data_IF_494012296078
#
_entry.id   IF_494012296078
#
_cell.length_a   1.000
_cell.length_b   1.000
_cell.length_c   1.000
_cell.angle_alpha   90.00
_cell.angle_beta   90.00
_cell.angle_gamma   90.00
#
_symmetry.space_group_name_H-M   'P 1'
#
loop_
_entity.id
_entity.type
_entity.pdbx_description
1 polymer ?
#
# COMPACT_ATOMS: atom_id res chain seq x y z
N UNK A 1 6.71 -67.01 55.13
CA UNK A 1 7.15 -67.23 53.74
C UNK A 1 7.33 -65.78 53.24
N UNK A 2 8.44 -65.86 52.76
CA UNK A 2 8.72 -64.39 52.00
C UNK A 2 9.26 -64.72 50.59
N UNK A 3 8.38 -63.89 49.79
CA UNK A 3 8.88 -63.54 48.65
C UNK A 3 9.28 -61.75 47.65
N UNK A 4 10.87 -61.89 47.73
CA UNK A 4 11.03 -60.54 47.03
C UNK A 4 10.47 -60.82 45.73
N UNK A 5 10.41 -59.48 45.52
CA UNK A 5 10.08 -58.69 44.12
C UNK A 5 10.81 -57.65 43.81
N UNK A 6 11.87 -58.21 42.42
CA UNK A 6 12.84 -57.17 42.43
C UNK A 6 12.02 -56.15 41.28
N UNK A 7 12.42 -54.61 41.46
CA UNK A 7 11.85 -53.46 40.59
C UNK A 7 12.96 -53.69 39.69
N UNK A 8 12.59 -53.64 38.29
CA UNK A 8 13.34 -53.60 37.20
C UNK A 8 13.29 -51.71 37.08
N UNK A 9 14.53 -50.86 37.01
CA UNK A 9 14.17 -49.22 36.58
C UNK A 9 14.52 -49.07 35.14
N UNK A 10 13.62 -48.63 34.26
CA UNK A 10 13.97 -48.72 32.97
C UNK A 10 13.77 -46.83 33.14
N UNK A 11 15.30 -46.44 32.62
CA UNK A 11 16.07 -45.31 32.29
C UNK A 11 15.06 -44.87 30.57
N UNK A 12 14.13 -44.18 30.58
CA UNK A 12 13.75 -43.35 29.59
C UNK A 12 14.03 -42.14 29.36
N UNK A 13 15.21 -42.25 27.79
CA UNK A 13 16.04 -41.10 27.38
C UNK A 13 14.97 -39.99 26.61
N UNK A 14 14.32 -38.79 27.27
CA UNK A 14 13.90 -38.10 26.65
C UNK A 14 14.57 -37.49 25.75
N UNK A 15 14.20 -37.48 24.56
CA UNK A 15 15.07 -36.63 23.75
C UNK A 15 13.85 -35.28 23.57
N UNK A 16 14.55 -34.50 23.78
CA UNK A 16 13.78 -32.80 23.41
C UNK A 16 13.62 -32.32 22.34
N UNK A 17 12.81 -32.33 21.47
CA UNK A 17 12.93 -32.20 20.36
C UNK A 17 12.79 -30.31 20.57
N UNK A 18 13.85 -29.54 20.20
CA UNK A 18 13.42 -28.22 20.38
C UNK A 18 12.96 -27.53 18.82
N UNK A 19 11.73 -27.37 19.24
CA UNK A 19 11.03 -26.57 18.33
C UNK A 19 11.35 -24.80 18.08
N UNK A 20 12.34 -24.97 17.19
CA UNK A 20 12.80 -23.48 17.03
C UNK A 20 11.31 -22.68 16.60
N UNK A 21 10.50 -22.10 17.51
CA UNK A 21 9.35 -21.78 17.16
C UNK A 21 9.82 -20.26 16.22
N UNK A 22 9.47 -20.13 15.16
CA UNK A 22 9.87 -18.62 14.37
C UNK A 22 9.14 -17.59 14.79
N UNK A 23 10.07 -16.79 15.37
CA UNK A 23 9.48 -15.39 16.12
C UNK A 23 9.28 -14.63 15.10
N UNK A 24 7.09 -14.29 14.95
CA UNK A 24 6.80 -13.07 13.71
C UNK A 24 7.78 -11.93 14.28
N UNK A 25 8.11 -11.76 12.67
CA UNK A 25 8.76 -10.36 12.30
C UNK A 25 7.63 -9.27 13.21
N UNK A 26 7.51 -8.50 14.28
CA UNK A 26 6.61 -7.62 14.95
C UNK A 26 6.97 -6.53 13.50
N UNK A 27 5.91 -6.35 12.74
CA UNK A 27 5.78 -4.90 11.82
C UNK A 27 5.89 -3.83 12.99
N UNK A 28 6.89 -2.89 12.84
CA UNK A 28 6.96 -1.54 13.20
C UNK A 28 5.42 -0.74 13.43
N UNK A 29 5.02 -0.40 13.93
CA UNK A 29 3.56 0.29 13.60
C UNK A 29 3.54 1.39 13.40
N UNK A 30 5.05 2.31 12.95
CA UNK A 30 4.67 3.17 12.82
C UNK A 30 5.35 3.55 11.58
N UNK A 31 5.84 1.90 10.72
CA UNK A 31 5.86 2.34 9.15
C UNK A 31 5.20 1.81 8.49
N UNK A 32 4.59 2.92 7.53
CA UNK A 32 3.29 2.44 6.79
C UNK A 32 3.56 1.52 5.99
N UNK A 33 2.68 0.42 5.90
CA UNK A 33 2.95 -0.74 4.30
C UNK A 33 3.49 -0.32 3.20
N UNK A 34 4.52 -1.27 2.76
CA UNK A 34 4.77 -0.55 1.12
C UNK A 34 3.62 -0.77 -0.08
N UNK A 35 3.22 0.23 -0.60
CA UNK A 35 2.62 0.04 -1.77
C UNK A 35 2.14 -0.91 -2.15
N UNK A 36 0.81 -1.70 -2.77
CA UNK A 36 1.01 -2.93 -3.61
C UNK A 36 1.61 -2.69 -5.26
N UNK A 37 2.09 -3.93 -5.50
CA UNK A 37 2.63 -3.80 -6.52
C UNK A 37 1.35 -3.64 -7.90
N UNK A 38 1.11 -2.25 -8.18
CA UNK A 38 -0.20 -1.99 -9.17
C UNK A 38 0.48 -1.98 -10.63
N UNK A 39 1.49 -2.86 -11.18
CA UNK A 39 1.83 -3.17 -12.49
C UNK A 39 1.84 -4.56 -12.46
N UNK A 40 0.96 -5.80 -11.54
CA UNK A 40 0.48 -6.56 -11.86
C UNK A 40 -1.26 -6.38 -12.11
N UNK A 41 -1.31 -5.64 -12.27
CA UNK A 41 -3.17 -5.09 -12.70
C UNK A 41 -2.62 -5.08 -14.21
N UNK A 42 -3.99 -5.44 -15.32
CA UNK A 42 -4.03 -5.41 -16.56
C UNK A 42 -4.56 -4.03 -16.24
N UNK A 43 -3.61 -3.26 -17.59
CA UNK A 43 -3.56 -1.89 -18.50
C UNK A 43 -5.15 -1.45 -18.70
N UNK A 44 -5.43 -0.66 -18.51
CA UNK A 44 -6.61 0.03 -19.38
C UNK A 44 -6.36 1.38 -20.20
N UNK A 45 -6.96 1.30 -21.33
CA UNK A 45 -7.10 2.53 -22.20
C UNK A 45 -7.09 3.87 -21.51
N UNK A 46 -6.14 4.68 -21.18
CA UNK A 46 -6.90 6.52 -20.63
C UNK A 46 -7.69 7.03 -21.36
N UNK A 47 -7.99 6.98 -22.54
CA UNK A 47 -8.95 7.60 -23.17
C UNK A 47 -10.28 7.64 -23.03
N UNK A 48 -10.38 5.90 -22.42
CA UNK A 48 -11.81 5.86 -22.23
C UNK A 48 -12.22 6.81 -20.37
N UNK A 49 -11.22 7.13 -19.58
CA UNK A 49 -11.04 7.80 -18.78
C UNK A 49 -11.27 9.66 -18.73
N UNK A 50 -10.82 9.99 -19.70
CA UNK A 50 -11.06 11.29 -20.57
C UNK A 50 -11.92 12.42 -19.79
N UNK A 51 -11.45 12.98 -18.52
CA UNK A 51 -12.63 13.91 -18.04
C UNK A 51 -11.82 15.35 -17.84
N UNK A 52 -12.68 16.38 -17.59
CA UNK A 52 -12.28 18.07 -17.58
C UNK A 52 -11.88 18.45 -18.69
N UNK A 53 -12.67 18.36 -19.89
CA UNK A 53 -12.15 18.62 -21.09
C UNK A 53 -10.87 18.34 -21.58
N UNK A 54 -9.89 17.15 -21.30
CA UNK A 54 -9.02 16.38 -21.49
C UNK A 54 -7.86 16.43 -20.65
N UNK A 55 -8.50 17.71 -19.63
CA UNK A 55 -7.06 17.86 -18.75
C UNK A 55 -6.23 16.74 -17.56
N UNK A 56 -7.52 15.81 -17.38
CA UNK A 56 -7.56 14.83 -16.53
C UNK A 56 -7.94 13.56 -17.59
N UNK A 57 -7.48 12.41 -16.72
CA UNK A 57 -7.45 10.99 -16.41
C UNK A 57 -8.68 10.86 -15.27
N UNK A 58 -9.91 10.75 -15.25
CA UNK A 58 -10.36 10.46 -13.50
C UNK A 58 -11.56 9.57 -13.48
N UNK A 59 -11.33 8.58 -12.32
CA UNK A 59 -11.65 7.28 -12.14
C UNK A 59 -12.70 7.39 -10.61
N UNK A 60 -13.54 6.53 -10.32
CA UNK A 60 -14.23 6.65 -9.24
C UNK A 60 -13.31 5.25 -8.55
N UNK A 61 -12.93 6.10 -7.10
CA UNK A 61 -12.33 5.31 -6.22
C UNK A 61 -13.39 4.03 -5.41
N UNK A 62 -13.24 3.99 -3.91
CA UNK A 62 -14.29 3.92 -2.83
C UNK A 62 -14.81 4.55 -3.14
N UNK A 63 -16.57 4.42 -2.30
CA UNK A 63 -17.82 5.17 -2.10
C UNK A 63 -17.39 6.59 -1.85
N UNK A 64 -17.97 7.68 -3.20
CA UNK A 64 -17.47 8.84 -2.88
C UNK A 64 -16.47 9.66 -2.75
N UNK A 65 -15.35 8.82 -3.61
CA UNK A 65 -14.05 9.22 -3.99
C UNK A 65 -13.96 8.95 -5.45
N UNK A 66 -13.40 10.19 -5.55
CA UNK A 66 -12.65 10.57 -6.61
C UNK A 66 -11.59 10.87 -7.57
N UNK A 67 -10.68 10.04 -7.98
CA UNK A 67 -9.17 9.84 -8.05
C UNK A 67 -8.73 10.49 -9.63
N UNK A 68 -7.67 11.38 -9.53
CA UNK A 68 -7.09 11.71 -11.21
C UNK A 68 -5.64 11.72 -11.35
N UNK A 69 -5.53 11.45 -12.55
CA UNK A 69 -4.04 11.76 -13.09
C UNK A 69 -4.23 13.34 -13.98
N UNK A 70 -2.95 13.89 -13.43
CA UNK A 70 -3.11 15.52 -14.30
C UNK A 70 -2.44 15.32 -15.49
N UNK A 71 -2.65 15.20 -16.92
CA UNK A 71 -2.50 15.54 -17.76
C UNK A 71 -1.08 16.13 -18.12
N UNK A 72 -1.42 17.54 -17.65
CA UNK A 72 -0.67 19.21 -18.20
C UNK A 72 0.88 19.12 -16.53
N UNK A 73 0.03 18.85 -15.57
CA UNK A 73 1.41 19.05 -14.22
C UNK A 73 1.56 17.63 -13.98
N UNK A 74 1.00 16.88 -14.44
CA UNK A 74 1.79 15.06 -13.94
C UNK A 74 1.14 15.03 -12.68
N UNK A 75 0.44 15.59 -11.69
CA UNK A 75 -0.08 15.66 -9.96
C UNK A 75 -1.24 14.46 -10.42
N UNK A 76 -1.29 14.19 -9.12
CA UNK A 76 -2.30 12.53 -9.01
C UNK A 76 -2.51 12.68 -7.61
N UNK A 77 -3.69 12.11 -7.30
CA UNK A 77 -4.76 11.81 -6.45
C UNK A 77 -5.92 11.49 -6.13
N UNK A 78 -6.41 11.42 -4.94
CA UNK A 78 -8.35 11.08 -4.80
C UNK A 78 -8.49 11.97 -3.74
N UNK A 79 -10.08 12.70 -4.09
CA UNK A 79 -10.46 13.02 -3.40
C UNK A 79 -11.66 12.49 -2.85
N UNK A 80 -12.59 13.09 -1.09
CA UNK A 80 -13.76 12.59 -0.88
C UNK A 80 -13.37 11.91 1.12
N UNK A 81 -14.38 10.84 1.23
CA UNK A 81 -14.53 10.01 2.24
C UNK A 81 -12.81 9.16 1.90
N UNK A 82 -11.39 9.70 3.15
CA UNK A 82 -10.32 8.23 2.74
C UNK A 82 -10.66 7.84 4.68
N UNK A 83 -10.70 6.54 5.04
CA UNK A 83 -11.21 5.96 5.72
C UNK A 83 -9.49 5.99 6.27
N UNK A 84 -9.21 6.50 7.44
CA UNK A 84 -8.30 6.27 8.22
C UNK A 84 -7.49 7.13 7.69
N UNK A 85 -7.04 7.97 7.25
CA UNK A 85 -6.26 9.33 6.42
C UNK A 85 -5.90 10.24 7.47
N UNK A 86 -4.61 10.30 8.11
CA UNK A 86 -4.09 10.98 8.78
C UNK A 86 -4.73 12.69 8.92
N UNK A 87 -4.73 12.72 9.95
CA UNK A 87 -5.82 14.14 10.76
C UNK A 87 -7.20 14.33 10.51
N UNK A 88 -7.83 13.24 9.93
CA UNK A 88 -9.34 13.16 8.68
C UNK A 88 -9.41 13.78 7.67
N UNK A 89 -8.03 13.87 6.76
CA UNK A 89 -8.03 14.34 5.16
C UNK A 89 -8.76 13.82 4.59
N UNK A 90 -9.36 14.59 4.07
CA UNK A 90 -10.04 14.22 2.24
C UNK A 90 -9.58 14.55 0.94
N UNK A 91 -8.56 14.85 1.08
CA UNK A 91 -7.47 14.53 0.42
C UNK A 91 -6.01 13.70 -0.17
N UNK A 92 -5.76 13.30 -0.93
CA UNK A 92 -4.20 12.53 -1.24
C UNK A 92 -3.84 13.03 -1.71
N UNK A 93 -2.84 13.89 -2.36
CA UNK A 93 -2.70 14.37 -3.92
C UNK A 93 -0.84 14.28 -3.59
N UNK A 94 -0.16 13.64 -5.09
CA UNK A 94 1.59 13.48 -5.22
C UNK A 94 1.70 14.32 -6.69
N UNK A 95 2.85 15.22 -6.37
CA UNK A 95 3.69 15.73 -7.88
C UNK A 95 4.03 14.82 -8.72
N UNK A 96 4.89 15.43 -9.81
CA UNK A 96 5.87 14.51 -10.36
C UNK A 96 6.95 14.24 -9.21
N UNK A 97 7.67 14.81 -8.80
CA UNK A 97 8.43 14.17 -7.29
C UNK A 97 7.85 14.15 -5.92
N UNK A 98 8.54 13.46 -4.84
CA UNK A 98 7.84 13.65 -3.30
C UNK A 98 7.02 12.94 -3.03
N UNK A 99 6.91 12.26 -1.67
CA UNK A 99 6.02 11.74 -1.14
C UNK A 99 4.72 12.10 -0.98
N UNK A 100 3.59 11.36 -1.47
CA UNK A 100 2.28 12.38 -1.77
C UNK A 100 1.36 13.15 0.06
N UNK A 101 1.10 13.78 -0.16
CA UNK A 101 0.45 14.65 1.07
C UNK A 101 -0.96 14.62 1.34
N UNK A 102 -1.40 14.38 2.46
CA UNK A 102 -2.53 14.28 2.52
C UNK A 102 -3.36 15.33 3.43
N UNK A 103 -4.15 15.56 3.14
CA UNK A 103 -4.91 17.45 3.17
C UNK A 103 -6.27 17.24 3.65
N UNK A 104 -6.77 18.48 4.74
CA UNK A 104 -8.17 18.65 4.96
C UNK A 104 -8.55 19.63 3.66
N UNK A 105 -9.26 19.55 3.12
CA UNK A 105 -9.88 20.79 2.20
C UNK A 105 -11.61 21.21 1.57
N UNK A 106 -11.71 22.02 1.73
CA UNK A 106 -13.12 22.56 1.75
C UNK A 106 -14.02 22.49 0.32
N UNK A 107 -14.85 21.61 0.78
CA UNK A 107 -15.13 20.50 -0.38
C UNK A 107 -15.07 19.39 -1.26
N UNK A 108 -15.30 19.02 -2.51
CA UNK A 108 -14.96 18.48 -3.23
C UNK A 108 -13.89 18.74 -4.14
N UNK A 109 -12.37 18.40 -4.24
CA UNK A 109 -11.62 18.54 -4.53
C UNK A 109 -11.08 18.62 -6.33
N UNK A 110 -11.63 17.50 -6.35
CA UNK A 110 -12.06 17.00 -7.73
C UNK A 110 -13.45 16.88 -8.50
N UNK A 111 -14.50 17.81 -7.68
CA UNK A 111 -15.22 18.11 -8.64
C UNK A 111 -15.60 18.34 -9.91
N UNK A 112 -14.60 19.31 -10.52
CA UNK A 112 -14.42 19.34 -12.13
C UNK A 112 -14.23 18.12 -13.26
N UNK A 113 -14.00 17.15 -12.77
CA UNK A 113 -13.69 16.02 -13.41
C UNK A 113 -15.51 15.23 -13.75
N UNK A 114 -16.17 15.83 -12.91
CA UNK A 114 -17.73 15.60 -13.51
C UNK A 114 -18.08 13.63 -12.74
N UNK A 115 -19.27 13.48 -13.61
CA UNK A 115 -19.39 12.03 -13.73
C UNK A 115 -17.89 11.57 -13.98
N UNK A 116 -17.56 10.68 -13.21
CA UNK A 116 -16.26 9.38 -13.04
C UNK A 116 -16.86 7.99 -13.43
N UNK A 117 -16.39 7.20 -14.28
CA UNK A 117 -16.75 5.63 -14.14
C UNK A 117 -15.24 5.02 -13.26
N UNK A 118 -15.94 3.74 -12.80
CA UNK A 118 -15.11 3.06 -11.65
C UNK A 118 -13.89 2.36 -12.70
N UNK A 119 -12.79 2.11 -12.23
CA UNK A 119 -11.87 1.21 -12.54
C UNK A 119 -12.51 -0.12 -12.07
N UNK A 120 -12.09 -0.63 -13.40
CA UNK A 120 -12.47 -2.47 -12.76
C UNK A 120 -11.88 -2.73 -11.99
N UNK A 121 -12.05 -4.13 -11.28
CA UNK A 121 -11.00 -4.73 -10.22
C UNK A 121 -9.70 -5.34 -11.16
N UNK A 122 -8.62 -5.29 -10.81
CA UNK A 122 -7.38 -6.11 -10.74
C UNK A 122 -6.90 -5.27 -12.49
N UNK A 123 -7.51 -3.96 -12.66
CA UNK A 123 -7.02 -3.06 -13.81
C UNK A 123 -6.19 -1.96 -12.76
N UNK A 124 -5.40 -1.27 -14.11
CA UNK A 124 -4.51 -0.25 -13.95
C UNK A 124 -4.57 0.90 -15.14
N UNK A 125 -4.96 2.37 -14.16
CA UNK A 125 -4.90 3.49 -15.17
C UNK A 125 -3.50 4.11 -15.05
N UNK A 126 -2.57 4.04 -16.42
CA UNK A 126 -0.97 5.03 -16.57
C UNK A 126 -0.88 5.85 -16.87
N UNK A 127 -0.18 6.70 -16.19
CA UNK A 127 -0.05 8.35 -17.43
C UNK A 127 1.24 8.61 -17.06
N UNK A 128 2.27 8.34 -17.71
CA UNK A 128 3.78 8.92 -17.80
C UNK A 128 4.07 7.91 -16.74
N UNK A 129 4.77 8.71 -15.67
CA UNK A 129 5.48 7.50 -14.23
C UNK A 129 4.14 7.12 -13.54
N UNK A 130 3.21 7.99 -13.60
CA UNK A 130 2.25 7.27 -12.75
C UNK A 130 1.03 6.04 -12.78
N UNK A 131 0.75 5.38 -11.85
CA UNK A 131 -0.11 4.30 -12.14
C UNK A 131 -1.16 4.00 -10.81
N UNK A 132 -2.52 3.85 -11.55
CA UNK A 132 -3.09 3.89 -10.61
C UNK A 132 -3.66 2.21 -10.86
N UNK A 133 -3.93 1.57 -9.83
CA UNK A 133 -4.50 0.51 -9.96
C UNK A 133 -5.51 0.37 -8.45
N UNK A 134 -6.72 -0.52 -8.93
CA UNK A 134 -8.07 -1.13 -8.30
C UNK A 134 -7.82 -2.73 -7.75
N UNK A 135 -7.77 -3.22 -6.18
CA UNK A 135 -8.21 -4.61 -6.20
C UNK A 135 -8.99 -4.94 -6.46
N UNK A 136 -9.58 -6.29 -5.72
CA UNK A 136 -10.99 -7.17 -5.76
C UNK A 136 -11.48 -6.47 -4.40
N UNK A 137 -10.87 -5.76 -3.60
CA UNK A 137 -11.51 -5.19 -2.11
C UNK A 137 -11.63 -3.98 -2.87
N UNK A 138 -11.78 -3.15 -3.69
CA UNK A 138 -12.06 -2.14 -4.15
C UNK A 138 -10.48 -1.38 -3.79
N UNK A 139 -9.48 -1.56 -3.71
CA UNK A 139 -8.66 -0.47 -2.51
C UNK A 139 -7.72 -0.30 -4.12
N UNK A 140 -8.01 0.67 -3.85
CA UNK A 140 -7.27 1.96 -5.21
C UNK A 140 -5.79 2.40 -4.54
N UNK A 141 -4.75 1.96 -5.08
CA UNK A 141 -3.17 2.04 -4.84
C UNK A 141 -3.01 3.22 -5.88
N UNK A 142 -2.04 3.94 -5.66
CA UNK A 142 -1.50 4.88 -6.69
C UNK A 142 0.57 4.66 -6.69
N UNK A 143 0.95 4.56 -7.74
CA UNK A 143 2.27 4.62 -7.50
C UNK A 143 3.42 5.99 -8.80
N UNK A 144 3.88 6.54 -8.02
CA UNK A 144 4.85 6.65 -8.97
C UNK A 144 6.24 6.47 -9.32
N UNK A 145 6.68 5.65 -10.80
CA UNK A 145 7.41 4.23 -10.29
C UNK A 145 9.01 5.51 -10.45
N UNK A 146 9.16 6.90 -11.25
CA UNK A 146 10.04 7.46 -11.16
C UNK A 146 10.82 6.91 -9.37
N UNK A 147 9.99 7.79 -8.61
CA UNK A 147 10.18 8.15 -7.30
C UNK A 147 9.93 6.78 -5.95
N UNK A 148 9.02 6.10 -6.72
CA UNK A 148 9.12 4.76 -5.72
C UNK A 148 8.17 5.35 -4.77
N UNK A 149 7.34 5.94 -5.07
CA UNK A 149 6.11 6.34 -3.63
C UNK A 149 5.06 7.15 -4.07
N UNK A 150 4.19 6.56 -3.39
CA UNK A 150 2.43 6.50 -3.98
C UNK A 150 1.64 6.48 -2.42
N UNK A 151 0.43 6.46 -2.76
CA UNK A 151 -0.55 6.12 -1.80
C UNK A 151 -1.80 5.19 -1.86
N UNK A 152 -2.07 4.77 -0.71
CA UNK A 152 -3.14 3.57 -0.46
C UNK A 152 -4.13 4.04 -0.35
N UNK A 153 -5.89 4.33 -0.84
CA UNK A 153 -7.23 4.43 -0.42
C UNK A 153 -7.62 3.26 -0.55
N UNK A 154 -8.07 3.03 0.66
CA UNK A 154 -9.02 1.40 1.08
C UNK A 154 -10.15 2.26 2.30
N UNK A 155 -11.15 1.50 2.07
CA UNK A 155 -12.15 1.11 3.07
C UNK A 155 -11.92 1.30 4.53
N UNK A 156 -10.93 1.02 5.02
CA UNK A 156 -10.79 1.22 6.66
C UNK A 156 -9.05 1.60 6.44
N UNK A 157 -8.60 1.96 5.73
CA UNK A 157 -7.04 2.72 5.80
C UNK A 157 -6.39 3.60 4.93
N UNK A 158 -5.81 4.63 4.65
CA UNK A 158 -5.43 5.30 3.92
C UNK A 158 -4.28 6.35 4.28
N UNK A 159 -3.02 5.81 3.54
CA UNK A 159 -1.92 5.76 3.79
C UNK A 159 -0.79 6.38 2.58
N UNK A 160 0.81 7.23 3.15
CA UNK A 160 0.89 7.17 1.55
C UNK A 160 2.71 6.33 2.79
N UNK A 161 3.32 5.86 1.20
CA UNK A 161 4.34 4.93 1.65
C UNK A 161 5.72 5.32 0.50
N UNK A 162 6.56 5.14 0.38
CA UNK A 162 7.25 4.63 -0.30
C UNK A 162 7.57 3.19 -0.26
N UNK A 163 8.55 2.57 -1.77
CA UNK A 163 8.90 1.75 -2.09
C UNK A 163 10.08 1.40 -2.18
N UNK A 164 10.79 2.36 -1.65
CA UNK A 164 12.33 2.33 -1.83
C UNK A 164 12.89 2.01 -0.47
N UNK A 165 13.60 0.80 -1.53
CA UNK A 165 14.55 0.32 -0.66
C UNK A 165 15.40 1.07 0.42
N UNK A 166 15.13 1.21 1.69
CA UNK A 166 16.05 1.93 2.45
C UNK A 166 17.67 1.07 1.88
N UNK A 167 18.42 1.97 1.47
CA UNK A 167 19.88 1.07 1.20
C UNK A 167 20.04 0.99 2.92
N UNK A 168 19.92 -0.77 3.00
CA UNK A 168 20.23 -0.91 4.51
C UNK A 168 22.09 -0.09 4.70
N UNK A 169 21.62 0.50 5.74
CA UNK A 169 23.34 1.28 5.90
C UNK A 169 24.29 0.29 5.99
N UNK A 170 24.76 0.02 5.13
CA UNK A 170 26.33 -0.93 5.16
C UNK A 170 27.14 -0.59 6.55
N UNK A 171 26.36 -1.55 7.24
CA UNK A 171 27.07 -1.88 8.62
C UNK A 171 28.91 -2.44 8.98
N UNK A 172 29.56 -1.25 8.80
CA UNK A 172 30.76 -0.99 8.36
C UNK A 172 30.89 -1.93 9.62
N UNK A 173 31.91 -2.72 8.89
CA UNK A 173 32.55 -4.05 9.66
C UNK A 173 33.34 -3.37 11.12
N UNK A 174 33.69 -4.24 12.18
CA UNK A 174 34.37 -3.46 12.98
C UNK A 174 35.67 -3.92 12.57
N UNK A 175 36.62 -2.45 12.90
CA UNK A 175 37.62 -2.70 12.43
C UNK A 175 38.69 -3.74 13.40
N UNK A 176 39.36 -4.31 12.05
CA UNK A 176 40.09 -5.72 12.64
C UNK A 176 41.04 -5.34 14.09
N UNK A 177 41.28 -6.86 15.15
CA UNK A 177 42.41 -6.15 15.80
C UNK A 177 43.37 -6.13 15.80
#
# INVERSE_FOLDING_TARGET
MRRNLLVAAAVGAVIGAALAGAVPASADPDVAPPIPDVFSNMPVNPADYTVNAGKWFGFAGPPGVVCILDTLKGEYGCAGPLPGAPGGANLVSGGPVGLPEFAVVDGLKYADAGPVRPLPPNTRLTYRQVSCGVDDAGVVACLNSRDQVGFVVGPTASYAASNRLEATALVEPPPAP
#
